data_IF_617415180948
#
_entry.id   IF_617415180948
#
_cell.length_a   1.000
_cell.length_b   1.000
_cell.length_c   1.000
_cell.angle_alpha   90.00
_cell.angle_beta   90.00
_cell.angle_gamma   90.00
#
_symmetry.space_group_name_H-M   'P 1'
#
loop_
_entity.id
_entity.type
_entity.pdbx_description
1 polymer ?
#
# COMPACT_ATOMS: atom_id res chain seq x y z
N UNK A 1 -38.72 31.74 70.65
CA UNK A 1 -38.69 32.53 71.78
C UNK A 1 -39.70 33.97 71.73
N UNK A 2 -40.58 33.66 72.65
CA UNK A 2 -41.41 35.08 72.50
C UNK A 2 -41.38 35.96 73.99
N UNK A 3 -41.20 37.24 73.54
CA UNK A 3 -41.22 38.21 74.79
C UNK A 3 -42.85 38.04 75.60
N UNK A 4 -42.64 37.79 76.97
CA UNK A 4 -44.23 37.88 77.76
C UNK A 4 -44.30 38.60 78.90
N UNK A 5 -42.99 39.71 79.55
CA UNK A 5 -43.77 40.48 79.77
C UNK A 5 -44.22 41.94 79.50
N UNK A 6 -45.05 42.37 80.21
CA UNK A 6 -45.72 43.48 79.90
C UNK A 6 -45.18 44.29 80.76
N UNK A 7 -44.85 45.41 80.46
CA UNK A 7 -44.36 46.54 81.59
C UNK A 7 -46.20 47.19 81.66
N UNK A 8 -46.19 47.18 83.22
CA UNK A 8 -47.62 47.82 83.76
C UNK A 8 -47.42 49.20 83.69
N UNK A 9 -48.96 49.47 82.88
CA UNK A 9 -49.25 50.73 82.50
C UNK A 9 -49.13 51.60 84.00
N UNK A 10 -48.26 52.68 84.47
CA UNK A 10 -48.14 54.08 85.17
C UNK A 10 -49.70 53.99 85.41
N UNK A 11 -49.90 54.34 87.24
CA UNK A 11 -50.96 54.83 87.15
C UNK A 11 -51.49 56.71 86.91
N UNK A 12 -52.70 56.90 86.80
CA UNK A 12 -52.83 58.52 86.30
C UNK A 12 -51.97 59.45 87.19
N UNK A 13 -51.30 60.04 86.70
CA UNK A 13 -50.47 60.93 87.83
C UNK A 13 -50.60 62.28 88.66
N UNK A 14 -51.28 62.40 89.46
CA UNK A 14 -51.39 63.53 90.34
C UNK A 14 -51.07 64.92 90.01
N UNK A 15 -52.16 65.45 89.66
CA UNK A 15 -52.90 66.63 88.80
C UNK A 15 -52.73 67.57 90.23
N UNK A 16 -51.61 68.65 90.66
CA UNK A 16 -52.56 69.37 91.57
C UNK A 16 -53.22 70.83 91.34
N UNK A 17 -53.63 70.80 89.93
CA UNK A 17 -54.69 71.83 89.49
C UNK A 17 -55.81 71.26 89.74
N UNK A 18 -56.40 69.88 89.76
CA UNK A 18 -57.50 69.41 90.20
C UNK A 18 -57.79 68.55 90.90
N UNK A 19 -57.00 68.02 91.78
CA UNK A 19 -56.84 67.02 92.86
C UNK A 19 -57.24 67.79 94.15
N UNK A 20 -57.79 66.94 95.37
CA UNK A 20 -58.09 67.46 96.79
C UNK A 20 -56.76 66.88 96.78
N UNK A 21 -56.09 67.38 97.85
CA UNK A 21 -54.86 67.17 98.71
C UNK A 21 -54.92 65.86 99.21
N UNK A 22 -55.58 65.42 99.23
CA UNK A 22 -55.93 64.17 100.18
C UNK A 22 -55.77 63.29 98.59
N UNK A 23 -56.71 63.53 97.30
CA UNK A 23 -56.37 62.63 96.20
C UNK A 23 -55.02 62.34 95.64
N UNK A 24 -54.33 63.94 95.80
CA UNK A 24 -52.85 64.40 95.16
C UNK A 24 -52.34 63.48 95.29
N UNK A 25 -51.98 63.29 97.07
CA UNK A 25 -51.89 62.36 97.75
C UNK A 25 -51.54 60.96 97.61
N UNK A 26 -53.15 60.43 97.51
CA UNK A 26 -53.23 59.03 97.11
C UNK A 26 -52.36 58.74 95.75
N UNK A 27 -52.72 59.78 94.85
CA UNK A 27 -52.04 59.19 93.65
C UNK A 27 -50.69 59.17 93.25
N UNK A 28 -49.85 60.44 94.42
CA UNK A 28 -48.26 60.59 94.12
C UNK A 28 -48.21 59.50 94.91
N UNK A 29 -48.65 58.84 95.73
CA UNK A 29 -48.61 57.40 96.47
C UNK A 29 -48.41 56.12 95.79
N UNK A 30 -49.46 56.00 94.73
CA UNK A 30 -49.79 55.20 93.65
C UNK A 30 -48.67 55.17 92.24
N UNK A 31 -48.12 56.14 92.40
CA UNK A 31 -47.25 56.71 90.93
C UNK A 31 -46.09 56.17 91.51
N UNK A 32 -45.32 56.38 92.40
CA UNK A 32 -44.56 56.00 93.94
C UNK A 32 -44.16 54.54 93.50
N UNK A 33 -45.54 54.10 93.66
CA UNK A 33 -45.51 52.50 94.12
C UNK A 33 -45.25 51.68 92.60
N UNK A 34 -46.42 52.76 91.66
CA UNK A 34 -45.62 51.95 90.55
C UNK A 34 -44.34 52.09 89.80
N UNK A 35 -43.83 53.22 90.32
CA UNK A 35 -42.34 53.57 89.52
C UNK A 35 -41.27 52.59 90.10
N UNK A 36 -41.86 52.08 91.71
CA UNK A 36 -40.67 51.91 92.01
C UNK A 36 -40.67 49.95 91.70
N UNK A 37 -41.93 49.60 90.78
CA UNK A 37 -41.83 48.34 90.30
C UNK A 37 -41.55 48.49 89.03
N UNK A 38 -41.14 49.25 88.14
CA UNK A 38 -40.92 49.39 87.21
C UNK A 38 -39.10 48.78 86.99
N UNK A 39 -38.39 49.00 87.28
CA UNK A 39 -36.85 48.23 87.25
C UNK A 39 -37.09 47.25 87.19
N UNK A 40 -37.74 46.16 88.09
CA UNK A 40 -38.07 44.38 87.84
C UNK A 40 -38.47 44.10 86.43
N UNK A 41 -39.80 45.21 86.22
CA UNK A 41 -39.94 44.91 84.99
C UNK A 41 -39.53 44.90 83.70
N UNK A 42 -38.81 46.09 83.60
CA UNK A 42 -37.40 46.81 82.17
C UNK A 42 -36.01 45.15 82.69
N UNK A 43 -35.90 44.96 84.04
CA UNK A 43 -34.51 44.22 83.50
C UNK A 43 -35.42 42.65 83.04
N UNK A 44 -36.44 42.44 83.57
CA UNK A 44 -37.23 40.99 82.87
C UNK A 44 -37.51 41.06 81.69
N UNK A 45 -37.98 42.35 80.84
CA UNK A 45 -38.11 42.33 79.67
C UNK A 45 -36.48 42.23 78.81
N UNK A 46 -35.88 42.90 79.09
CA UNK A 46 -34.07 42.88 78.57
C UNK A 46 -33.56 41.45 78.76
N UNK A 47 -34.18 40.76 79.51
CA UNK A 47 -33.72 39.77 80.06
C UNK A 47 -34.10 38.51 78.72
N UNK A 48 -35.43 38.93 78.59
CA UNK A 48 -36.14 38.11 77.44
C UNK A 48 -35.84 38.68 76.10
N UNK A 49 -35.45 39.69 76.19
CA UNK A 49 -35.15 40.69 74.54
C UNK A 49 -33.27 39.90 74.76
N UNK A 50 -32.95 39.79 74.87
CA UNK A 50 -31.49 39.34 74.75
C UNK A 50 -31.47 37.86 74.66
N UNK A 51 -32.34 37.34 75.08
CA UNK A 51 -32.93 35.87 74.83
C UNK A 51 -32.86 35.51 73.54
N UNK A 52 -33.64 36.39 73.01
CA UNK A 52 -34.65 36.18 71.66
C UNK A 52 -33.42 36.84 70.26
N UNK A 53 -32.74 37.95 70.86
CA UNK A 53 -31.20 38.18 69.79
C UNK A 53 -30.69 37.25 69.85
N UNK A 54 -30.35 36.62 70.81
CA UNK A 54 -28.88 35.33 70.69
C UNK A 54 -30.30 34.17 70.10
N UNK A 55 -31.51 33.87 70.51
CA UNK A 55 -32.35 32.48 69.43
C UNK A 55 -32.29 32.91 67.81
N UNK A 56 -32.23 34.27 67.54
CA UNK A 56 -32.45 34.87 66.28
C UNK A 56 -31.05 34.45 65.02
N UNK A 57 -29.67 35.22 66.09
CA UNK A 57 -28.78 35.03 65.58
C UNK A 57 -27.90 33.92 65.64
N UNK A 58 -28.62 32.89 66.54
CA UNK A 58 -28.34 31.36 66.33
C UNK A 58 -28.98 30.56 65.24
N UNK A 59 -30.03 31.31 65.00
CA UNK A 59 -30.87 30.75 63.65
C UNK A 59 -30.19 30.92 62.30
N UNK A 60 -30.23 32.30 62.03
CA UNK A 60 -29.53 33.41 61.26
C UNK A 60 -27.87 32.43 61.18
N UNK A 61 -27.54 32.30 61.92
CA UNK A 61 -26.55 31.52 61.79
C UNK A 61 -26.26 29.99 60.84
N UNK A 62 -27.11 29.56 61.71
CA UNK A 62 -27.54 27.92 60.95
C UNK A 62 -28.23 28.41 59.89
N UNK A 63 -29.01 28.88 59.11
CA UNK A 63 -29.49 29.01 58.30
C UNK A 63 -28.15 29.49 56.53
N UNK A 64 -27.84 30.30 57.37
CA UNK A 64 -26.44 30.88 56.80
C UNK A 64 -25.50 29.27 55.82
N UNK A 65 -25.21 29.14 56.94
CA UNK A 65 -24.49 27.69 57.08
C UNK A 65 -24.84 26.27 56.17
N UNK A 66 -26.15 26.09 56.24
CA UNK A 66 -26.84 25.37 55.16
C UNK A 66 -27.36 26.06 53.89
N UNK A 67 -27.51 27.28 53.97
CA UNK A 67 -27.20 27.69 52.60
C UNK A 67 -25.99 27.36 51.89
N UNK A 68 -24.90 27.54 52.75
CA UNK A 68 -23.70 27.60 52.05
C UNK A 68 -23.29 26.18 51.53
N UNK A 69 -23.59 25.30 52.12
CA UNK A 69 -23.84 23.78 52.33
C UNK A 69 -24.68 23.16 50.83
N UNK A 70 -25.18 23.82 50.98
CA UNK A 70 -26.45 23.56 49.66
C UNK A 70 -25.82 23.89 48.89
N UNK A 71 -25.30 25.15 48.52
CA UNK A 71 -24.73 25.81 47.52
C UNK A 71 -23.25 24.86 47.16
N UNK A 72 -22.55 24.47 48.01
CA UNK A 72 -21.15 23.50 47.89
C UNK A 72 -21.79 22.20 47.24
N UNK A 73 -22.84 21.04 47.59
CA UNK A 73 -23.73 20.11 47.19
C UNK A 73 -24.29 20.07 45.76
N UNK A 74 -24.73 21.52 45.17
CA UNK A 74 -25.23 22.05 44.31
C UNK A 74 -24.05 22.18 43.25
N UNK A 75 -22.72 23.20 43.40
CA UNK A 75 -21.50 22.98 42.38
C UNK A 75 -20.63 21.46 42.56
N UNK A 76 -20.73 20.26 43.48
CA UNK A 76 -20.51 19.30 43.40
C UNK A 76 -21.08 18.61 42.39
N UNK A 77 -22.63 18.80 42.27
CA UNK A 77 -23.73 18.15 41.54
C UNK A 77 -23.50 18.13 39.72
N UNK A 78 -23.11 19.86 39.94
CA UNK A 78 -22.50 20.32 38.56
C UNK A 78 -21.65 19.70 37.66
N UNK A 79 -20.32 19.53 38.70
CA UNK A 79 -19.28 19.29 38.36
C UNK A 79 -19.15 17.76 37.73
N UNK A 80 -20.05 16.85 38.68
CA UNK A 80 -20.38 15.11 37.96
C UNK A 80 -21.16 15.18 37.33
N UNK A 81 -22.31 15.96 36.72
CA UNK A 81 -22.83 16.54 35.71
C UNK A 81 -21.79 16.40 34.19
N UNK A 82 -20.83 17.74 34.56
CA UNK A 82 -19.74 17.85 33.37
C UNK A 82 -18.86 16.61 32.62
N UNK A 83 -17.86 16.00 34.16
CA UNK A 83 -17.65 15.09 34.02
C UNK A 83 -18.10 13.38 32.85
N UNK A 84 -19.39 13.45 33.90
CA UNK A 84 -20.31 12.52 32.96
C UNK A 84 -20.62 12.96 31.32
N UNK A 85 -20.40 14.20 31.02
CA UNK A 85 -20.76 14.49 29.62
C UNK A 85 -19.81 14.17 28.86
N UNK A 86 -18.45 14.89 29.46
CA UNK A 86 -16.98 14.53 28.69
C UNK A 86 -16.78 12.65 28.81
N UNK A 87 -17.31 12.29 29.44
CA UNK A 87 -16.89 10.69 29.11
C UNK A 87 -18.14 10.31 27.77
N UNK A 88 -19.39 10.56 28.01
CA UNK A 88 -20.11 10.47 26.83
C UNK A 88 -19.68 10.79 25.94
N UNK A 89 -19.43 12.52 25.75
CA UNK A 89 -18.31 12.62 23.98
C UNK A 89 -17.26 11.85 23.77
N UNK A 90 -16.56 11.69 24.99
CA UNK A 90 -15.42 10.51 24.00
C UNK A 90 -15.41 8.73 24.18
N UNK A 91 -16.99 8.45 24.17
CA UNK A 91 -17.28 7.69 24.41
C UNK A 91 -17.98 7.14 22.43
N UNK A 92 -18.76 8.40 22.15
CA UNK A 92 -18.82 9.12 20.96
C UNK A 92 -18.37 9.02 20.24
N UNK A 93 -16.82 9.46 20.56
CA UNK A 93 -15.93 9.78 19.09
C UNK A 93 -14.79 8.41 19.08
N UNK A 94 -15.00 7.55 19.98
CA UNK A 94 -14.26 6.04 19.86
C UNK A 94 -14.84 5.08 19.15
N UNK A 95 -16.79 5.86 19.01
CA UNK A 95 -17.36 4.91 18.20
C UNK A 95 -16.85 5.42 17.12
N UNK A 96 -16.95 6.40 16.61
CA UNK A 96 -16.90 7.06 15.27
C UNK A 96 -15.47 6.60 14.53
N UNK A 97 -14.24 6.74 15.41
CA UNK A 97 -12.86 6.04 15.27
C UNK A 97 -12.96 4.62 14.84
N UNK A 98 -13.80 3.72 15.20
CA UNK A 98 -14.08 2.35 15.18
C UNK A 98 -14.74 2.05 14.07
N UNK A 99 -15.50 2.80 13.70
CA UNK A 99 -16.92 2.92 12.59
C UNK A 99 -15.79 3.14 10.90
N UNK A 100 -14.74 4.78 11.50
CA UNK A 100 -14.10 4.82 10.48
C UNK A 100 -13.14 3.58 9.58
N UNK A 101 -12.00 2.89 10.83
CA UNK A 101 -11.13 1.63 10.91
C UNK A 101 -12.44 0.72 10.33
N UNK A 102 -13.30 0.60 10.96
CA UNK A 102 -13.93 -0.63 10.23
C UNK A 102 -14.03 -0.27 8.63
N UNK A 103 -14.86 0.87 7.98
CA UNK A 103 -15.07 1.58 6.59
C UNK A 103 -13.42 1.56 6.00
N UNK A 104 -12.38 1.89 6.36
CA UNK A 104 -11.01 1.84 5.65
C UNK A 104 -10.87 -0.03 5.59
N UNK A 105 -10.68 -0.95 6.54
CA UNK A 105 -10.72 -2.31 6.57
C UNK A 105 -11.53 -3.08 5.73
N UNK A 106 -12.90 -2.51 5.14
CA UNK A 106 -13.85 -3.11 4.45
C UNK A 106 -13.26 -2.62 3.24
N UNK A 107 -12.75 -1.28 2.72
CA UNK A 107 -12.73 -0.69 1.78
C UNK A 107 -11.04 -1.45 1.25
N UNK A 108 -10.08 -1.71 2.12
CA UNK A 108 -9.07 -2.63 1.60
C UNK A 108 -9.59 -4.05 1.23
N UNK A 109 -9.98 -4.80 1.86
CA UNK A 109 -10.62 -5.96 1.43
C UNK A 109 -11.27 -6.27 0.22
N UNK A 110 -12.37 -5.12 0.10
CA UNK A 110 -12.70 -4.75 -1.37
C UNK A 110 -11.77 -4.52 -2.52
N UNK A 111 -10.80 -3.87 -2.13
CA UNK A 111 -9.57 -3.37 -3.29
C UNK A 111 -8.68 -4.86 -2.97
N UNK A 112 -8.55 -5.26 -2.37
CA UNK A 112 -7.69 -7.05 -2.70
C UNK A 112 -8.59 -7.92 -2.99
N UNK A 113 -9.96 -8.12 -2.99
CA UNK A 113 -10.78 -8.89 -3.42
C UNK A 113 -11.16 -8.35 -5.03
N UNK A 114 -10.72 -7.50 -5.97
CA UNK A 114 -11.50 -7.05 -7.10
C UNK A 114 -10.56 -7.38 -7.99
N UNK A 115 -8.88 -6.96 -7.36
CA UNK A 115 -7.83 -7.05 -8.21
C UNK A 115 -6.18 -7.67 -7.97
N UNK A 116 -6.54 -8.72 -7.62
CA UNK A 116 -5.40 -9.67 -7.58
C UNK A 116 -5.59 -11.17 -8.62
N UNK A 117 -4.69 -10.37 -9.93
CA UNK A 117 -4.98 -11.69 -10.67
C UNK A 117 -3.72 -12.76 -10.56
N UNK A 118 -3.34 -13.10 -8.84
CA UNK A 118 -2.60 -13.94 -8.60
C UNK A 118 -3.54 -14.68 -7.43
N UNK A 119 -4.47 -15.72 -7.53
CA UNK A 119 -5.56 -16.51 -6.68
C UNK A 119 -4.51 -17.52 -6.83
N UNK A 120 -3.44 -17.38 -6.06
CA UNK A 120 -3.12 -19.13 -5.70
C UNK A 120 -2.95 -18.67 -4.02
N UNK A 121 -2.53 -19.68 -2.89
CA UNK A 121 -2.52 -19.39 -1.22
C UNK A 121 -1.17 -18.94 -1.75
N UNK A 122 0.07 -19.33 -2.68
CA UNK A 122 1.49 -19.32 -2.38
C UNK A 122 2.03 -18.49 -3.95
N UNK A 123 1.23 -17.26 -4.45
CA UNK A 123 1.98 -16.35 -4.99
C UNK A 123 3.20 -16.16 -4.90
N UNK A 124 4.28 -16.13 -5.51
CA UNK A 124 5.64 -15.23 -5.44
C UNK A 124 5.80 -14.83 -6.77
N UNK A 125 5.20 -13.31 -6.88
CA UNK A 125 6.38 -12.76 -7.45
C UNK A 125 7.24 -11.65 -6.60
N UNK A 126 8.64 -12.46 -6.95
CA UNK A 126 10.03 -11.79 -6.13
C UNK A 126 11.17 -11.16 -7.71
N UNK A 127 11.50 -10.01 -6.93
CA UNK A 127 12.54 -8.81 -7.63
C UNK A 127 11.51 -7.63 -8.81
N UNK A 128 11.59 -6.79 -8.45
CA UNK A 128 13.26 -5.85 -7.27
C UNK A 128 12.79 -4.46 -7.08
N UNK A 129 13.50 -3.97 -6.38
CA UNK A 129 13.33 -2.74 -5.35
C UNK A 129 12.72 -1.78 -6.68
N UNK A 130 13.19 -1.92 -7.85
CA UNK A 130 13.09 -1.01 -9.30
C UNK A 130 11.52 -1.28 -9.91
N UNK A 131 11.05 -0.30 -9.60
CA UNK A 131 9.14 -0.19 -10.26
C UNK A 131 9.38 -0.14 -11.44
N UNK A 132 10.46 0.24 -12.52
CA UNK A 132 10.49 0.10 -13.94
C UNK A 132 10.75 -1.46 -14.20
N UNK A 133 10.95 -2.02 -13.91
CA UNK A 133 10.88 -3.82 -14.64
C UNK A 133 9.48 -4.39 -14.24
N UNK A 134 9.34 -4.56 -15.51
CA UNK A 134 7.79 -5.08 -15.85
C UNK A 134 7.97 -6.03 -16.59
N UNK A 135 6.94 -7.21 -16.16
CA UNK A 135 6.55 -8.64 -16.51
C UNK A 135 5.21 -7.85 -17.19
N UNK A 136 5.03 -7.77 -18.31
CA UNK A 136 3.18 -8.12 -19.00
C UNK A 136 2.69 -8.93 -19.33
N UNK A 137 1.35 -9.62 -19.36
CA UNK A 137 0.77 -10.63 -19.98
C UNK A 137 -0.35 -9.42 -20.34
N UNK A 138 -0.21 -9.73 -22.08
CA UNK A 138 -1.65 -8.90 -22.15
C UNK A 138 -2.78 -9.59 -23.44
N UNK A 139 -3.89 -9.85 -22.45
CA UNK A 139 -4.96 -11.06 -23.11
C UNK A 139 -6.10 -10.03 -23.89
N UNK A 140 -6.68 -8.67 -23.86
CA UNK A 140 -7.26 -8.38 -24.00
C UNK A 140 -7.45 -7.60 -25.39
N UNK A 141 -6.34 -7.64 -26.39
CA UNK A 141 -6.32 -7.71 -27.94
C UNK A 141 -5.82 -9.14 -28.58
N UNK A 142 -5.84 -10.07 -27.86
CA UNK A 142 -5.26 -11.14 -28.10
C UNK A 142 -6.37 -12.30 -28.14
N UNK A 143 -7.08 -12.69 -26.94
CA UNK A 143 -8.01 -13.59 -26.27
C UNK A 143 -9.55 -13.09 -26.39
N UNK A 144 -10.08 -13.37 -27.29
CA UNK A 144 -11.35 -13.29 -27.85
C UNK A 144 -12.38 -13.46 -26.33
N UNK A 145 -13.41 -12.52 -26.12
CA UNK A 145 -14.49 -12.74 -25.10
C UNK A 145 -14.60 -14.06 -24.59
N UNK A 146 -15.10 -14.36 -23.33
CA UNK A 146 -15.21 -15.79 -23.12
C UNK A 146 -14.47 -16.86 -23.21
N UNK A 147 -13.13 -16.18 -23.91
CA UNK A 147 -12.40 -17.89 -23.72
C UNK A 147 -11.30 -17.93 -22.92
N UNK A 148 -11.04 -18.93 -22.12
CA UNK A 148 -9.71 -19.44 -21.39
C UNK A 148 -8.52 -19.86 -22.45
N UNK A 149 -7.46 -18.92 -22.43
CA UNK A 149 -6.21 -19.82 -22.66
C UNK A 149 -5.09 -19.95 -21.76
N UNK A 150 -5.25 -21.34 -21.37
CA UNK A 150 -4.56 -22.14 -20.23
C UNK A 150 -3.16 -22.25 -20.50
N UNK A 151 -1.99 -21.78 -19.82
CA UNK A 151 -0.73 -21.41 -20.10
C UNK A 151 -0.71 -22.73 -18.81
N UNK A 152 -0.11 -23.59 -19.38
CA UNK A 152 0.11 -25.07 -18.45
C UNK A 152 1.69 -24.93 -18.49
N UNK A 153 2.40 -24.63 -16.99
CA UNK A 153 3.53 -25.07 -16.87
C UNK A 153 3.96 -26.38 -16.12
N UNK A 154 4.97 -27.46 -17.12
CA UNK A 154 4.81 -28.51 -16.19
C UNK A 154 5.74 -28.49 -15.46
N UNK A 155 5.43 -29.68 -14.30
CA UNK A 155 6.66 -29.85 -13.09
C UNK A 155 8.04 -29.77 -13.15
N UNK A 156 8.72 -29.13 -13.88
CA UNK A 156 10.00 -28.59 -14.11
C UNK A 156 10.55 -27.29 -13.62
N UNK A 157 12.01 -27.29 -13.40
CA UNK A 157 12.46 -25.54 -13.29
C UNK A 157 12.86 -25.36 -14.86
N UNK A 158 12.95 -24.20 -15.02
CA UNK A 158 13.36 -23.76 -16.56
C UNK A 158 13.65 -22.18 -16.38
N UNK A 159 13.59 -21.29 -17.60
CA UNK A 159 13.73 -20.52 -18.19
C UNK A 159 13.25 -20.15 -18.97
N UNK A 160 12.04 -19.31 -19.02
CA UNK A 160 11.26 -18.69 -19.99
C UNK A 160 11.67 -18.15 -21.31
N UNK A 161 11.76 -18.75 -22.55
CA UNK A 161 12.49 -18.31 -23.61
C UNK A 161 11.72 -17.47 -24.23
N UNK A 162 12.44 -16.27 -25.19
CA UNK A 162 11.87 -15.69 -25.84
C UNK A 162 12.37 -15.63 -27.23
N UNK A 163 11.31 -15.59 -28.65
CA UNK A 163 11.52 -15.76 -30.03
C UNK A 163 12.54 -15.38 -30.33
N UNK A 164 13.83 -14.41 -29.70
CA UNK A 164 14.74 -14.60 -30.19
C UNK A 164 16.24 -15.32 -29.75
N UNK A 165 15.38 -16.44 -28.48
CA UNK A 165 16.48 -17.21 -27.87
C UNK A 165 16.33 -18.83 -28.47
N UNK A 166 16.03 -18.23 -29.42
CA UNK A 166 15.12 -19.52 -30.50
C UNK A 166 15.48 -19.49 -32.43
N UNK A 167 16.47 -18.35 -32.08
CA UNK A 167 17.07 -17.67 -33.53
C UNK A 167 17.85 -19.03 -34.60
N UNK A 168 18.73 -20.21 -33.67
CA UNK A 168 19.56 -21.10 -34.24
C UNK A 168 18.32 -22.27 -35.25
N UNK A 169 17.07 -22.48 -34.24
CA UNK A 169 16.47 -22.97 -34.47
C UNK A 169 15.32 -23.04 -35.53
N UNK A 170 14.83 -21.54 -35.62
CA UNK A 170 14.15 -20.87 -36.95
C UNK A 170 15.14 -20.69 -37.86
N UNK A 171 16.33 -20.47 -37.89
CA UNK A 171 17.79 -20.32 -38.99
C UNK A 171 17.31 -21.90 -39.35
N UNK A 172 17.78 -22.97 -38.81
CA UNK A 172 18.25 -23.89 -39.29
C UNK A 172 16.80 -24.58 -40.53
N UNK A 173 15.35 -24.25 -39.73
CA UNK A 173 14.35 -24.53 -41.05
C UNK A 173 13.79 -23.74 -41.93
N UNK A 174 14.86 -22.92 -41.92
CA UNK A 174 14.81 -21.27 -43.53
C UNK A 174 15.79 -21.63 -44.14
N UNK A 175 14.99 -21.73 -45.92
CA UNK A 175 16.03 -21.89 -46.93
C UNK A 175 15.79 -20.55 -47.34
N UNK A 176 16.55 -19.97 -47.83
CA UNK A 176 17.60 -19.13 -48.48
C UNK A 176 18.25 -18.71 -49.71
N UNK A 177 17.82 -18.09 -51.10
CA UNK A 177 17.80 -18.09 -52.53
C UNK A 177 19.15 -16.95 -51.91
N UNK A 178 20.62 -17.14 -52.09
CA UNK A 178 21.10 -16.18 -51.66
C UNK A 178 21.56 -15.69 -53.51
N UNK A 179 20.46 -16.42 -54.71
CA UNK A 179 21.09 -15.82 -56.06
C UNK A 179 22.24 -15.85 -56.65
N UNK A 180 22.84 -15.00 -57.10
CA UNK A 180 24.00 -14.70 -57.81
C UNK A 180 25.56 -14.73 -57.19
N UNK A 181 24.95 -14.16 -55.53
CA UNK A 181 25.55 -14.16 -54.65
C UNK A 181 26.74 -15.74 -54.47
N UNK A 182 28.05 -15.51 -54.34
CA UNK A 182 28.99 -16.59 -53.29
C UNK A 182 29.24 -15.82 -51.72
N UNK A 183 28.97 -15.09 -51.53
CA UNK A 183 28.51 -14.33 -49.88
C UNK A 183 27.84 -15.49 -49.10
N UNK A 184 28.18 -16.42 -48.53
CA UNK A 184 26.66 -16.93 -47.62
C UNK A 184 26.85 -16.54 -46.08
N UNK A 185 26.05 -15.69 -45.48
CA UNK A 185 26.02 -15.68 -44.66
C UNK A 185 25.16 -16.32 -43.44
N UNK A 186 25.76 -17.06 -42.65
CA UNK A 186 25.34 -18.25 -41.85
C UNK A 186 23.69 -17.63 -41.24
N UNK A 187 23.65 -16.50 -41.12
CA UNK A 187 22.04 -15.97 -40.27
C UNK A 187 20.98 -16.07 -41.21
N UNK A 188 21.33 -16.56 -42.30
CA UNK A 188 19.94 -16.26 -43.59
C UNK A 188 19.34 -17.50 -43.74
N UNK A 189 19.62 -18.52 -43.22
CA UNK A 189 19.23 -19.89 -43.34
C UNK A 189 20.18 -21.24 -43.52
N UNK A 190 18.94 -21.77 -42.74
CA UNK A 190 19.56 -23.34 -42.67
C UNK A 190 20.12 -24.19 -43.82
N UNK A 191 19.31 -23.53 -44.89
CA UNK A 191 20.09 -24.10 -46.30
C UNK A 191 19.67 -22.87 -47.30
N UNK A 192 20.58 -22.72 -47.85
CA UNK A 192 20.75 -21.31 -49.18
C UNK A 192 21.70 -21.88 -50.06
N UNK A 193 20.57 -21.08 -51.15
CA UNK A 193 20.52 -21.54 -52.59
C UNK A 193 22.08 -21.03 -53.26
N UNK A 194 22.90 -20.98 -54.06
CA UNK A 194 24.14 -20.33 -54.77
C UNK A 194 24.69 -20.50 -56.25
N UNK A 195 23.66 -19.30 -57.30
CA UNK A 195 23.50 -19.69 -58.25
C UNK A 195 24.34 -18.92 -58.94
N UNK A 196 25.85 -18.72 -58.87
CA UNK A 196 26.44 -17.55 -59.37
C UNK A 196 26.70 -17.21 -60.93
N UNK A 197 26.96 -16.22 -61.61
CA UNK A 197 26.95 -15.99 -63.34
C UNK A 197 28.06 -16.65 -63.51
N UNK A 198 28.65 -17.22 -64.65
CA UNK A 198 29.74 -17.86 -65.39
C UNK A 198 31.14 -16.88 -64.79
N UNK A 199 32.59 -17.80 -64.84
CA UNK A 199 33.58 -17.03 -64.54
C UNK A 199 34.29 -18.07 -63.29
N UNK A 200 35.06 -17.60 -62.66
CA UNK A 200 35.87 -17.77 -61.50
C UNK A 200 34.97 -17.16 -60.01
N UNK A 201 35.03 -18.07 -59.15
CA UNK A 201 33.83 -17.33 -57.82
C UNK A 201 34.89 -17.90 -57.16
N UNK A 202 34.47 -16.91 -55.77
CA UNK A 202 35.07 -17.15 -54.60
C UNK A 202 34.47 -17.18 -53.65
N UNK A 203 34.22 -18.17 -52.53
CA UNK A 203 33.25 -18.38 -51.72
C UNK A 203 33.21 -17.79 -50.48
N UNK A 204 32.62 -17.44 -50.04
CA UNK A 204 32.83 -16.57 -48.09
C UNK A 204 31.78 -17.03 -47.46
N UNK A 205 32.22 -16.98 -45.79
CA UNK A 205 31.59 -17.56 -45.45
C UNK A 205 31.43 -16.73 -43.72
N UNK A 206 30.53 -15.82 -43.77
CA UNK A 206 30.07 -14.73 -42.42
C UNK A 206 29.22 -15.25 -41.60
N UNK A 207 29.27 -14.45 -40.37
CA UNK A 207 28.31 -14.40 -39.24
C UNK A 207 28.33 -15.81 -38.71
N UNK A 208 29.00 -16.72 -38.44
CA UNK A 208 29.46 -18.30 -37.89
C UNK A 208 28.97 -18.14 -36.87
N UNK A 209 28.84 -18.73 -35.30
CA UNK A 209 28.36 -18.81 -34.18
C UNK A 209 29.87 -18.65 -33.40
N UNK A 210 30.04 -18.07 -32.44
CA UNK A 210 31.49 -18.09 -31.84
C UNK A 210 31.79 -19.05 -31.26
N UNK A 211 33.46 -19.36 -31.22
CA UNK A 211 34.34 -21.09 -31.06
C UNK A 211 33.54 -21.95 -29.77
N UNK A 212 33.55 -22.56 -29.71
CA UNK A 212 33.01 -23.89 -29.33
C UNK A 212 31.55 -24.19 -29.27
N UNK A 213 30.71 -23.48 -30.25
CA UNK A 213 29.36 -23.74 -30.97
C UNK A 213 29.45 -24.65 -32.12
N UNK A 214 29.00 -26.07 -32.16
CA UNK A 214 28.79 -26.63 -33.74
C UNK A 214 27.98 -25.92 -34.58
N UNK A 215 28.29 -25.24 -35.85
CA UNK A 215 27.26 -24.80 -36.91
C UNK A 215 27.62 -25.91 -38.04
N UNK A 216 26.28 -25.80 -38.81
CA UNK A 216 25.93 -26.48 -39.98
C UNK A 216 25.15 -25.54 -40.84
N UNK A 217 26.00 -25.48 -42.28
CA UNK A 217 25.56 -24.80 -43.35
C UNK A 217 24.78 -25.97 -44.40
N UNK A 218 23.20 -26.18 -45.13
CA UNK A 218 23.57 -26.79 -46.24
C UNK A 218 23.55 -26.05 -47.18
N UNK A 219 24.38 -26.18 -48.41
CA UNK A 219 23.98 -25.37 -49.44
C UNK A 219 23.69 -25.74 -50.83
N UNK A 220 22.88 -25.34 -51.65
CA UNK A 220 22.94 -25.98 -53.33
C UNK A 220 23.96 -24.82 -54.04
N UNK A 221 24.34 -25.67 -54.30
CA UNK A 221 25.68 -24.76 -55.54
C UNK A 221 24.99 -24.75 -56.72
N UNK A 222 24.40 -24.36 -57.48
CA UNK A 222 24.01 -24.43 -59.03
C UNK A 222 24.88 -24.11 -59.79
N UNK A 223 25.75 -25.07 -60.61
CA UNK A 223 26.72 -24.69 -61.77
C UNK A 223 27.62 -23.70 -61.30
N UNK A 224 28.02 -24.42 -60.22
CA UNK A 224 28.97 -23.69 -59.65
C UNK A 224 30.37 -23.43 -60.31
N UNK A 225 31.12 -24.41 -61.21
CA UNK A 225 32.26 -24.99 -62.07
C UNK A 225 32.12 -24.32 -62.99
N UNK A 226 30.68 -23.73 -63.66
CA UNK A 226 30.74 -23.16 -65.02
C UNK A 226 31.24 -21.92 -65.10
N UNK A 227 32.91 -22.08 -66.28
CA UNK A 227 33.87 -20.95 -65.82
C UNK A 227 34.77 -20.77 -65.12
N UNK A 228 34.87 -22.01 -64.65
CA UNK A 228 36.34 -22.14 -63.06
C UNK A 228 35.91 -23.32 -62.03
N UNK A 229 36.49 -23.60 -61.52
CA UNK A 229 36.36 -23.86 -59.99
C UNK A 229 36.13 -22.81 -58.95
N UNK A 230 35.11 -23.26 -58.01
CA UNK A 230 35.33 -21.96 -56.90
C UNK A 230 36.18 -22.08 -55.74
N UNK A 231 36.81 -21.02 -55.27
CA UNK A 231 38.20 -20.78 -54.51
C UNK A 231 36.98 -20.77 -53.19
N UNK A 232 37.76 -21.55 -52.31
CA UNK A 232 37.44 -21.23 -51.17
C UNK A 232 37.86 -20.86 -50.06
N UNK A 233 37.25 -20.66 -48.92
CA UNK A 233 38.36 -19.67 -47.71
C UNK A 233 39.55 -20.64 -47.27
N UNK A 234 40.62 -19.81 -47.47
CA UNK A 234 42.50 -20.35 -46.74
C UNK A 234 41.70 -21.38 -45.29
N UNK A 235 41.94 -22.18 -45.30
CA UNK A 235 41.22 -23.14 -44.01
C UNK A 235 40.65 -23.77 -44.03
N UNK A 236 39.64 -23.95 -45.03
CA UNK A 236 38.85 -25.01 -45.51
C UNK A 236 39.35 -26.68 -46.22
N UNK A 237 38.65 -27.43 -45.47
CA UNK A 237 39.40 -28.78 -45.43
C UNK A 237 37.84 -29.87 -46.14
N UNK A 238 38.61 -30.80 -46.95
CA UNK A 238 37.26 -31.19 -47.88
C UNK A 238 37.34 -32.88 -47.14
N UNK A 239 36.32 -33.62 -47.16
CA UNK A 239 36.12 -34.98 -46.64
C UNK A 239 35.68 -35.55 -48.26
N UNK A 240 37.04 -36.31 -48.21
CA UNK A 240 36.65 -37.71 -49.43
C UNK A 240 35.90 -38.58 -49.31
N UNK A 241 35.59 -39.19 -50.40
CA UNK A 241 34.55 -40.14 -49.98
C UNK A 241 34.79 -41.23 -48.99
N UNK A 242 36.44 -42.01 -48.73
CA UNK A 242 36.71 -42.65 -47.26
C UNK A 242 36.42 -42.07 -46.02
N UNK A 243 36.37 -40.71 -46.04
CA UNK A 243 36.16 -39.95 -44.76
C UNK A 243 37.58 -39.06 -44.87
N UNK A 244 38.36 -39.13 -45.53
CA UNK A 244 39.93 -38.79 -45.20
C UNK A 244 39.94 -37.25 -45.58
N UNK A 245 40.22 -36.23 -45.21
CA UNK A 245 40.01 -35.01 -44.75
C UNK A 245 41.69 -34.44 -45.32
N UNK A 246 40.98 -33.45 -46.66
CA UNK A 246 42.09 -32.93 -47.31
C UNK A 246 42.00 -31.58 -47.84
N UNK A 247 42.92 -30.61 -48.00
CA UNK A 247 43.68 -29.34 -48.27
C UNK A 247 42.96 -28.58 -49.39
N UNK A 248 42.20 -29.41 -50.23
CA UNK A 248 41.89 -28.89 -51.28
C UNK A 248 40.99 -30.30 -52.13
N UNK A 249 39.89 -29.90 -52.98
CA UNK A 249 38.61 -29.72 -53.38
C UNK A 249 39.32 -31.14 -54.52
N UNK A 250 40.27 -30.79 -55.13
CA UNK A 250 40.82 -31.88 -56.14
C UNK A 250 41.45 -32.94 -55.27
N UNK A 251 42.52 -32.79 -54.61
CA UNK A 251 43.04 -33.68 -53.39
C UNK A 251 41.96 -34.76 -52.99
N UNK A 252 40.66 -34.20 -52.31
CA UNK A 252 39.60 -34.97 -52.21
C UNK A 252 38.96 -35.82 -53.24
N UNK A 253 39.30 -35.17 -54.61
CA UNK A 253 38.72 -36.76 -55.65
C UNK A 253 37.20 -35.47 -55.60
N UNK A 254 36.74 -34.30 -55.35
CA UNK A 254 35.72 -33.66 -55.81
C UNK A 254 36.57 -32.81 -56.80
N UNK A 255 35.04 -33.06 -57.91
CA UNK A 255 35.37 -32.16 -59.58
C UNK A 255 33.51 -31.75 -59.28
N UNK A 256 33.87 -30.41 -59.41
CA UNK A 256 32.66 -29.24 -59.69
C UNK A 256 31.28 -29.33 -60.61
N UNK A 257 30.36 -29.66 -60.58
CA UNK A 257 29.52 -29.01 -61.89
C UNK A 257 29.44 -28.55 -62.30
N UNK A 258 29.67 -28.15 -63.53
CA UNK A 258 29.40 -27.53 -64.74
C UNK A 258 28.00 -26.65 -65.00
N UNK A 259 27.32 -28.19 -65.22
CA UNK A 259 25.98 -27.47 -64.87
C UNK A 259 24.98 -28.72 -63.92
N UNK A 260 23.88 -28.42 -63.36
CA UNK A 260 23.31 -29.37 -62.46
C UNK A 260 23.81 -28.22 -60.39
N UNK A 261 23.61 -29.42 -59.88
CA UNK A 261 23.42 -28.62 -58.34
C UNK A 261 24.39 -29.38 -57.50
N UNK A 262 24.71 -28.85 -57.07
CA UNK A 262 26.02 -29.78 -55.83
C UNK A 262 25.50 -29.32 -54.67
N UNK A 263 25.04 -30.12 -53.71
CA UNK A 263 24.48 -30.20 -52.52
C UNK A 263 25.76 -30.31 -51.41
N UNK A 264 25.91 -29.33 -50.87
CA UNK A 264 27.28 -29.15 -49.73
C UNK A 264 26.77 -28.96 -48.68
N UNK A 265 27.41 -29.64 -47.43
CA UNK A 265 27.33 -29.38 -46.15
C UNK A 265 28.68 -28.59 -45.64
N UNK A 266 28.60 -27.35 -45.53
CA UNK A 266 29.78 -26.75 -44.44
C UNK A 266 29.38 -26.75 -43.10
N UNK A 267 30.82 -27.21 -42.16
CA UNK A 267 30.50 -27.20 -41.13
C UNK A 267 31.93 -26.31 -39.85
N UNK A 268 31.44 -26.02 -39.01
CA UNK A 268 32.60 -25.21 -37.95
C UNK A 268 32.34 -25.56 -36.37
N UNK A 269 33.27 -25.28 -35.77
CA UNK A 269 33.56 -25.28 -34.35
C UNK A 269 34.09 -23.98 -33.85
N UNK A 270 34.63 -23.58 -34.95
CA UNK A 270 35.58 -22.23 -34.62
C UNK A 270 35.06 -20.71 -34.97
N UNK A 271 34.40 -20.40 -35.26
CA UNK A 271 33.93 -19.32 -35.57
C UNK A 271 34.41 -19.20 -37.27
N UNK A 272 34.06 -20.07 -37.99
CA UNK A 272 34.50 -20.43 -39.66
C UNK A 272 35.81 -20.15 -39.73
N UNK A 273 36.57 -19.91 -38.55
CA UNK A 273 38.32 -20.32 -38.80
C UNK A 273 38.69 -21.47 -39.83
N UNK A 274 38.00 -22.66 -39.54
CA UNK A 274 37.86 -23.79 -40.45
C UNK A 274 36.91 -24.45 -40.79
N UNK A 275 36.53 -24.51 -41.81
CA UNK A 275 35.42 -25.00 -42.89
C UNK A 275 35.21 -26.74 -42.91
N UNK A 276 35.02 -27.36 -42.76
CA UNK A 276 35.22 -28.69 -42.92
C UNK A 276 33.65 -28.85 -44.14
N UNK A 277 34.15 -29.08 -45.71
CA UNK A 277 33.38 -29.17 -46.13
C UNK A 277 33.19 -31.01 -46.85
N UNK A 278 31.94 -30.87 -46.85
CA UNK A 278 31.07 -32.33 -47.31
C UNK A 278 30.40 -32.12 -48.23
N UNK A 279 30.79 -32.84 -49.67
CA UNK A 279 30.04 -33.14 -50.81
C UNK A 279 29.07 -34.32 -50.84
N UNK A 280 27.38 -33.80 -51.08
CA UNK A 280 26.37 -35.14 -50.43
C UNK A 280 25.74 -35.17 -52.40
N UNK A 281 26.70 -36.45 -53.19
CA UNK A 281 25.66 -36.65 -53.77
C UNK A 281 25.67 -37.93 -54.30
N UNK A 282 24.44 -38.19 -55.12
CA UNK A 282 24.30 -39.80 -55.14
C UNK A 282 24.55 -39.95 -56.63
#
# INVERSE_FOLDING_TARGET
>A
MTITQVITALPPAPNPLTDTPAVFSEKAAASVAAQQGLPPEINAWRVQANALEANVNAKESAASAAKTAAETARDAALGYKNTAQLAADASMSYRDQAQSWAGAAAGSAATASSIVAFVDTNSIAKGSIDASKQVRFECDALIPPGTVIPLTVPAAGGTLALLSDLQELTRAMTFYDNGTSTAVAYANGGTQRVAPASGAKTMSFTGWPASGKQAVQFLELVNIALGGNPAWPAGARFIRYDGVIQTTAAAANITWQTGGTDYVMVSTRDGGTTLIVSVLRG
#
